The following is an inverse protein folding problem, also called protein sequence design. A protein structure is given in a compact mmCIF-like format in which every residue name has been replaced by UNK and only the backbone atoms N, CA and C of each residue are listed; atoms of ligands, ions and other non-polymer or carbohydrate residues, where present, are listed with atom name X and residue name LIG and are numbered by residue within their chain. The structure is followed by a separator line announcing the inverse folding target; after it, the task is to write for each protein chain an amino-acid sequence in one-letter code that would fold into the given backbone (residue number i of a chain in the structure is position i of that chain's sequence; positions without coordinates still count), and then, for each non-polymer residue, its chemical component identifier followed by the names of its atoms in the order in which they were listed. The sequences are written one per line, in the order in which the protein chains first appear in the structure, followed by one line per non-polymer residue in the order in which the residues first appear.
data_IF_830818685359
#
_entry.id   IF_830818685359
#
_cell.length_a   1.000
_cell.length_b   1.000
_cell.length_c   1.000
_cell.angle_alpha   90.00
_cell.angle_beta   90.00
_cell.angle_gamma   90.00
#
_symmetry.space_group_name_H-M   'P 1'
#
loop_
_entity.id
_entity.type
_entity.pdbx_description
1 polymer ?
#
# COMPACT_ATOMS: atom_id res chain seq x y z
N UNK A 1 8.77 -18.58 -19.54
CA UNK A 1 8.03 -18.02 -18.23
C UNK A 1 8.54 -19.02 -17.03
N UNK A 2 9.11 -19.36 -15.98
CA UNK A 2 9.36 -20.14 -14.98
C UNK A 2 7.88 -20.76 -14.76
N UNK A 3 7.13 -19.77 -14.43
CA UNK A 3 5.26 -19.87 -13.59
C UNK A 3 4.50 -19.87 -14.72
N UNK A 4 4.32 -19.93 -16.42
CA UNK A 4 3.75 -20.39 -17.06
C UNK A 4 2.58 -19.49 -17.08
N UNK A 5 2.80 -17.80 -16.17
CA UNK A 5 2.13 -17.24 -16.74
C UNK A 5 2.00 -16.25 -17.07
N UNK A 6 0.68 -15.78 -17.93
CA UNK A 6 1.09 -14.65 -19.01
C UNK A 6 0.59 -13.27 -19.11
N UNK A 7 1.82 -12.16 -18.72
CA UNK A 7 1.65 -10.79 -18.49
C UNK A 7 1.46 -10.25 -19.34
N UNK A 8 1.03 -9.04 -19.28
CA UNK A 8 0.54 -7.44 -20.62
C UNK A 8 0.36 -6.39 -19.77
N UNK A 9 1.20 -5.00 -20.19
CA UNK A 9 1.16 -3.92 -19.43
C UNK A 9 0.74 -2.99 -20.44
N UNK A 10 -0.41 -2.02 -20.63
CA UNK A 10 -0.74 -1.30 -21.39
C UNK A 10 -0.36 -0.12 -20.02
N UNK A 11 0.48 0.68 -21.49
CA UNK A 11 0.79 2.54 -20.74
C UNK A 11 -0.52 3.01 -20.80
N UNK A 12 -0.64 3.82 -19.75
CA UNK A 12 -1.36 4.76 -19.87
C UNK A 12 -1.25 6.40 -20.27
N UNK A 13 -1.44 7.21 -21.03
CA UNK A 13 -0.87 8.16 -21.59
C UNK A 13 -0.95 9.23 -20.61
N UNK A 14 -0.01 9.62 -20.19
CA UNK A 14 -0.90 10.95 -19.08
C UNK A 14 0.30 12.01 -19.81
N UNK A 15 -0.49 13.62 -19.94
CA UNK A 15 0.35 14.32 -20.05
C UNK A 15 1.65 14.72 -19.29
N UNK A 16 3.01 15.10 -20.17
CA UNK A 16 4.21 15.10 -19.82
C UNK A 16 4.21 16.47 -18.29
N UNK A 17 4.76 16.31 -17.47
CA UNK A 17 4.98 17.38 -16.60
C UNK A 17 6.37 17.63 -16.42
N UNK A 18 6.53 18.26 -15.13
CA UNK A 18 7.95 18.15 -14.45
C UNK A 18 7.86 16.81 -13.62
N UNK A 19 7.43 16.58 -13.24
CA UNK A 19 7.53 15.00 -12.41
C UNK A 19 6.22 14.72 -12.74
N UNK A 20 5.90 13.21 -13.87
CA UNK A 20 5.04 12.57 -14.04
C UNK A 20 5.01 11.32 -13.62
N UNK A 21 4.07 10.86 -13.15
CA UNK A 21 4.03 9.60 -12.47
C UNK A 21 4.25 8.69 -13.78
N UNK A 22 4.68 7.48 -13.94
CA UNK A 22 4.65 6.34 -14.88
C UNK A 22 3.58 5.24 -14.60
N UNK A 23 2.37 5.74 -15.11
CA UNK A 23 1.15 4.87 -14.74
C UNK A 23 0.71 3.10 -16.07
N UNK A 24 0.69 2.41 -15.31
CA UNK A 24 0.13 1.33 -16.94
C UNK A 24 -0.86 0.15 -15.95
N UNK A 25 -2.05 -0.37 -17.06
CA UNK A 25 -2.61 -1.44 -16.94
C UNK A 25 -2.20 -2.72 -16.80
N UNK A 26 -2.18 -3.31 -16.07
CA UNK A 26 -0.88 -4.58 -16.41
C UNK A 26 -1.73 -5.61 -16.10
N UNK A 27 -1.73 -6.63 -16.51
CA UNK A 27 -1.97 -7.98 -16.96
C UNK A 27 -1.19 -9.25 -16.34
N UNK A 28 -1.42 -10.46 -15.45
CA UNK A 28 -1.08 -11.18 -14.74
C UNK A 28 -1.86 -12.32 -14.72
N UNK A 29 -2.43 -13.49 -15.53
CA UNK A 29 -2.62 -14.62 -15.58
C UNK A 29 -3.03 -15.11 -14.34
N UNK A 30 -1.85 -15.34 -13.37
CA UNK A 30 -1.93 -16.05 -12.30
C UNK A 30 -1.90 -14.91 -10.94
N UNK A 31 -2.60 -14.09 -11.46
CA UNK A 31 -3.22 -12.41 -10.24
C UNK A 31 -4.73 -13.36 -9.73
N UNK A 32 -5.32 -12.90 -8.57
CA UNK A 32 -6.60 -12.89 -8.45
C UNK A 32 -7.26 -11.82 -8.74
N UNK A 33 -8.42 -11.61 -8.95
CA UNK A 33 -9.35 -10.62 -8.97
C UNK A 33 -9.14 -9.31 -8.71
N UNK A 34 -9.15 -8.30 -9.36
CA UNK A 34 -8.64 -6.94 -9.06
C UNK A 34 -9.63 -6.02 -8.95
N UNK A 35 -9.64 -5.12 -8.88
CA UNK A 35 -10.37 -3.64 -9.26
C UNK A 35 -10.72 -3.33 -10.79
N UNK A 36 -9.82 -4.04 -11.46
CA UNK A 36 -9.96 -3.85 -13.19
C UNK A 36 -11.13 -5.39 -13.37
N UNK A 37 -10.87 -6.28 -12.30
CA UNK A 37 -11.43 -7.61 -13.00
C UNK A 37 -10.15 -8.66 -12.96
N UNK A 38 -10.41 -10.04 -13.19
CA UNK A 38 -9.64 -10.70 -13.23
C UNK A 38 -8.14 -10.67 -13.85
N UNK A 39 -6.88 -10.37 -12.89
CA UNK A 39 -5.93 -10.88 -13.39
C UNK A 39 -5.22 -9.20 -13.93
N UNK A 40 -6.44 -7.94 -13.82
CA UNK A 40 -6.17 -6.69 -14.11
C UNK A 40 -5.55 -6.10 -13.05
N UNK A 41 -4.69 -5.25 -12.46
CA UNK A 41 -3.82 -4.04 -11.60
C UNK A 41 -3.66 -2.92 -12.36
N UNK A 42 -3.72 -1.16 -12.08
CA UNK A 42 -2.91 -0.16 -11.89
C UNK A 42 -1.68 -0.71 -11.58
N UNK A 43 -1.10 -0.14 -11.69
CA UNK A 43 0.65 0.11 -12.02
C UNK A 43 0.98 0.79 -10.72
N UNK A 44 0.30 1.54 -9.66
CA UNK A 44 0.33 2.23 -8.58
C UNK A 44 0.82 0.96 -7.05
N UNK A 45 2.18 1.82 -7.02
CA UNK A 45 2.73 0.68 -5.84
C UNK A 45 1.65 0.65 -4.23
N UNK A 46 1.58 0.09 -3.10
CA UNK A 46 1.43 0.06 -1.95
C UNK A 46 2.11 -0.78 -0.93
N UNK A 47 1.35 -0.78 -0.03
CA UNK A 47 2.10 -1.27 1.28
C UNK A 47 1.30 -2.00 1.47
N UNK A 48 1.21 -3.56 1.85
CA UNK A 48 0.12 -4.55 2.12
C UNK A 48 0.51 -5.80 3.33
N UNK A 49 -0.65 -6.26 3.75
CA UNK A 49 -0.08 -7.33 4.57
C UNK A 49 0.04 -8.38 3.90
N UNK A 50 0.73 -9.69 4.19
CA UNK A 50 1.16 -10.75 3.56
C UNK A 50 -0.03 -11.64 2.90
N UNK A 51 -0.33 -12.76 2.50
CA UNK A 51 -1.61 -13.65 2.55
C UNK A 51 -1.23 -15.19 2.19
N UNK A 52 -0.41 -15.14 1.88
CA UNK A 52 0.80 -16.29 1.51
C UNK A 52 0.20 -17.51 2.55
N UNK A 53 0.47 -16.81 3.88
CA UNK A 53 0.21 -17.84 5.25
C UNK A 53 -0.92 -18.01 5.69
N UNK A 54 -2.25 -17.63 4.75
CA UNK A 54 -3.21 -17.14 5.53
C UNK A 54 -4.03 -15.79 5.81
N UNK A 55 -5.01 -15.23 6.44
CA UNK A 55 -5.57 -14.23 6.48
C UNK A 55 -4.51 -13.41 7.59
N UNK A 56 -4.37 -12.17 7.86
CA UNK A 56 -3.70 -10.88 8.13
C UNK A 56 -4.02 -11.25 10.28
N UNK A 57 -3.57 -11.05 10.48
CA UNK A 57 -3.66 -11.41 12.07
C UNK A 57 -3.54 -10.10 12.81
N UNK A 58 -3.34 -8.58 11.74
CA UNK A 58 -3.52 -7.37 12.40
C UNK A 58 -2.61 -7.23 13.57
N UNK A 59 -1.47 -7.88 13.31
CA UNK A 59 -0.44 -7.91 14.69
C UNK A 59 0.72 -6.86 13.59
N UNK A 60 1.33 -6.00 14.64
CA UNK A 60 2.40 -5.43 13.73
C UNK A 60 3.83 -5.50 14.49
N UNK A 61 3.66 -6.03 15.71
CA UNK A 61 4.92 -6.23 16.68
C UNK A 61 5.17 -7.79 17.45
N UNK A 62 6.05 -8.66 17.76
CA UNK A 62 6.31 -9.92 18.04
C UNK A 62 6.61 -10.45 16.80
N UNK A 63 6.21 -11.96 17.68
CA UNK A 63 7.03 -13.09 16.93
C UNK A 63 5.75 -13.68 15.92
N UNK A 64 4.55 -12.58 16.02
CA UNK A 64 3.52 -13.31 15.52
C UNK A 64 2.81 -12.33 14.44
N UNK A 65 3.79 -11.40 14.52
CA UNK A 65 3.33 -10.16 13.41
C UNK A 65 3.51 -10.73 11.49
N UNK A 66 2.42 -9.78 11.27
CA UNK A 66 2.11 -9.79 10.23
C UNK A 66 3.41 -9.61 8.99
N UNK A 67 3.52 -9.73 8.20
CA UNK A 67 4.89 -10.03 7.23
C UNK A 67 3.85 -8.75 5.95
N UNK A 68 4.81 -7.50 5.98
CA UNK A 68 4.44 -6.44 4.84
C UNK A 68 5.23 -7.12 3.83
N UNK A 69 4.50 -6.21 2.57
CA UNK A 69 4.87 -6.41 1.21
C UNK A 69 4.80 -4.87 0.87
N UNK A 70 5.86 -4.57 -0.07
CA UNK A 70 6.27 -3.15 -1.14
C UNK A 70 5.59 -3.92 -2.17
N UNK A 71 4.74 -3.07 -3.02
CA UNK A 71 4.61 -4.29 -4.59
C UNK A 71 5.24 -3.98 -5.44
N UNK A 72 6.35 -3.06 -5.29
CA UNK A 72 7.68 -2.69 -6.15
C UNK A 72 8.89 -3.65 -5.49
N UNK A 73 8.62 -4.12 -4.08
CA UNK A 73 9.76 -4.96 -3.80
C UNK A 73 8.95 -6.01 -3.01
N UNK A 74 9.72 -6.83 -2.03
CA UNK A 74 9.64 -8.07 -1.55
C UNK A 74 8.87 -8.13 -0.06
N UNK A 75 9.09 -8.82 0.39
CA UNK A 75 8.96 -8.81 2.36
C UNK A 75 9.76 -8.03 2.75
N UNK A 76 9.16 -7.10 3.57
CA UNK A 76 9.91 -6.08 4.23
C UNK A 76 9.79 -6.52 5.32
N UNK A 77 11.37 -6.73 6.23
CA UNK A 77 11.74 -6.80 7.31
C UNK A 77 11.89 -6.09 8.13
N UNK A 78 12.03 -6.04 9.35
CA UNK A 78 12.58 -4.68 10.11
C UNK A 78 13.55 -4.85 10.82
N UNK A 79 14.09 -3.81 10.39
CA UNK A 79 15.77 -3.53 10.59
C UNK A 79 16.05 -3.61 12.04
N UNK A 80 16.91 -4.40 12.60
CA UNK A 80 17.40 -4.88 13.78
C UNK A 80 18.94 -4.76 14.57
N UNK A 81 19.14 -3.71 15.30
CA UNK A 81 20.28 -4.04 16.25
C UNK A 81 20.95 -4.57 17.43
N UNK A 82 21.47 -5.80 17.24
CA UNK A 82 21.58 -6.74 18.32
C UNK A 82 20.30 -6.94 19.20
N UNK A 83 19.39 -7.99 18.05
CA UNK A 83 18.29 -8.52 18.00
C UNK A 83 17.36 -7.07 18.41
N UNK A 84 17.39 -6.34 18.94
CA UNK A 84 16.46 -5.08 18.88
C UNK A 84 15.91 -4.62 17.49
N UNK A 85 14.45 -3.77 18.15
CA UNK A 85 13.79 -3.17 16.69
C UNK A 85 14.69 -2.17 16.19
N UNK A 86 15.26 -1.78 15.51
CA UNK A 86 15.37 0.18 15.47
C UNK A 86 14.06 1.02 14.83
N UNK A 87 13.92 1.48 16.37
CA UNK A 87 12.27 2.86 16.68
C UNK A 87 13.38 3.97 17.05
N UNK A 88 12.52 5.10 16.33
CA UNK A 88 12.93 6.38 16.69
C UNK A 88 11.53 6.68 16.65
N UNK A 89 11.49 7.94 17.90
CA UNK A 89 10.32 8.83 18.20
C UNK A 89 10.82 10.45 16.98
N UNK A 90 9.76 10.86 16.35
CA UNK A 90 9.99 11.97 15.42
C UNK A 90 8.89 13.07 15.61
N UNK A 91 9.34 14.09 16.03
CA UNK A 91 7.54 14.94 16.19
C UNK A 91 7.78 15.77 14.86
N UNK A 92 6.58 15.74 14.61
CA UNK A 92 5.95 16.30 13.21
C UNK A 92 4.87 17.29 13.63
N UNK A 93 5.07 18.71 13.69
CA UNK A 93 4.03 19.51 14.34
C UNK A 93 3.94 19.63 15.56
N UNK A 94 2.25 19.36 15.47
CA UNK A 94 1.79 18.25 17.64
C UNK A 94 1.89 17.13 17.41
N UNK A 95 2.37 16.31 16.81
CA UNK A 95 2.07 14.95 16.41
C UNK A 95 3.34 14.51 16.54
N UNK A 96 3.18 12.99 17.66
CA UNK A 96 4.60 12.71 18.17
C UNK A 96 4.34 10.89 16.95
N UNK A 97 5.41 10.23 16.43
CA UNK A 97 5.57 9.13 15.81
C UNK A 97 6.36 8.40 15.85
N UNK A 98 6.11 7.29 16.72
CA UNK A 98 7.47 6.06 16.50
C UNK A 98 7.73 5.35 15.14
N UNK A 99 8.42 6.14 14.18
CA UNK A 99 9.16 5.29 13.36
C UNK A 99 9.75 3.92 12.99
N UNK A 100 9.60 3.05 12.90
CA UNK A 100 10.43 2.00 12.66
C UNK A 100 10.97 1.79 11.38
N UNK A 101 12.39 1.44 11.11
CA UNK A 101 13.16 1.18 9.40
C UNK A 101 12.88 -0.46 9.47
N UNK A 102 12.56 -0.38 7.83
CA UNK A 102 12.32 -1.64 7.28
C UNK A 102 13.09 -1.83 6.35
N UNK A 103 13.54 -2.78 5.79
CA UNK A 103 14.01 -3.61 4.33
C UNK A 103 13.52 -4.13 3.65
N UNK A 104 13.93 -4.43 2.26
CA UNK A 104 13.48 -5.57 1.57
C UNK A 104 14.16 -6.83 1.71
N UNK A 105 13.80 -8.06 1.77
CA UNK A 105 14.87 -9.06 1.56
C UNK A 105 15.55 -9.25 1.02
N UNK A 106 15.10 -8.94 -0.82
CA UNK A 106 16.51 -8.69 -1.31
C UNK A 106 16.31 -7.26 -1.53
N UNK A 107 17.62 -6.83 -1.29
CA UNK A 107 18.16 -5.33 -2.17
C UNK A 107 17.29 -4.82 -3.18
N UNK A 108 16.91 -3.52 -2.99
CA UNK A 108 16.51 -2.94 -4.40
C UNK A 108 16.60 -1.70 -4.19
N UNK A 109 15.76 -0.53 -5.23
CA UNK A 109 16.13 0.55 -5.43
C UNK A 109 15.61 1.48 -4.23
N UNK A 110 15.47 1.34 -3.50
CA UNK A 110 15.13 2.23 -1.90
C UNK A 110 16.34 2.33 -1.01
N UNK A 111 16.55 3.58 -0.80
CA UNK A 111 17.17 4.21 0.12
C UNK A 111 16.87 3.79 1.79
N UNK A 112 15.47 4.35 1.74
CA UNK A 112 14.99 3.98 3.20
C UNK A 112 13.65 3.64 2.80
N UNK A 113 12.84 2.56 3.91
CA UNK A 113 11.69 2.08 4.02
C UNK A 113 11.07 2.62 5.09
N UNK A 114 10.26 3.00 5.79
CA UNK A 114 10.22 3.22 7.29
C UNK A 114 8.63 3.38 7.66
N UNK A 115 8.09 2.27 8.80
CA UNK A 115 6.89 2.66 8.96
C UNK A 115 6.97 3.46 10.09
N UNK A 116 5.86 4.36 10.10
CA UNK A 116 5.65 5.32 10.93
C UNK A 116 4.07 5.47 11.49
N UNK A 117 4.37 4.81 13.59
CA UNK A 117 3.42 4.92 13.80
C UNK A 117 2.85 6.29 15.11
N UNK A 118 1.90 6.93 14.18
CA UNK A 118 1.26 8.35 15.38
C UNK A 118 0.91 7.41 17.19
N UNK A 119 2.04 8.20 18.22
CA UNK A 119 1.44 7.88 19.53
C UNK A 119 0.19 8.07 19.72
N UNK A 120 -0.55 9.14 19.36
CA UNK A 120 -1.74 9.49 20.42
C UNK A 120 -3.19 8.71 19.97
N UNK A 121 -3.14 7.96 18.86
CA UNK A 121 -4.09 7.27 18.23
C UNK A 121 -3.79 5.78 17.80
N UNK A 122 -2.21 5.17 17.63
CA UNK A 122 -1.71 4.04 16.53
C UNK A 122 -1.78 4.24 15.42
N UNK A 123 -2.43 5.34 14.95
CA UNK A 123 -2.53 5.28 12.96
C UNK A 123 -0.91 4.97 12.12
N UNK A 124 -0.86 4.41 11.91
CA UNK A 124 0.08 3.99 10.95
C UNK A 124 -0.49 3.96 9.27
N UNK A 125 1.34 4.97 8.91
CA UNK A 125 1.30 5.02 7.37
C UNK A 125 2.59 4.81 7.17
N UNK A 126 3.23 4.65 5.93
CA UNK A 126 4.72 3.93 5.12
C UNK A 126 5.08 5.17 4.80
N UNK A 127 6.54 5.66 4.82
CA UNK A 127 7.06 6.37 3.80
C UNK A 127 8.22 5.61 2.89
N UNK A 128 8.77 6.03 1.80
CA UNK A 128 9.81 5.10 1.14
C UNK A 128 10.34 6.79 0.74
N UNK A 129 11.67 6.22 0.40
CA UNK A 129 13.08 6.73 -0.27
C UNK A 129 13.56 6.28 -1.33
N UNK A 130 13.67 6.34 -1.99
CA UNK A 130 14.23 6.47 -3.40
C UNK A 130 15.60 6.86 -3.61
N UNK A 131 16.25 5.66 -4.32
CA UNK A 131 17.84 5.99 -4.97
C UNK A 131 17.95 7.90 -5.94
N UNK A 132 16.66 7.74 -5.89
CA UNK A 132 16.70 9.07 -6.85
C UNK A 132 16.02 9.97 -6.54
N UNK A 133 16.12 10.58 -4.78
CA UNK A 133 14.89 10.76 -4.14
C UNK A 133 14.08 10.99 -3.61
N UNK A 134 13.12 10.60 -4.41
CA UNK A 134 11.69 10.58 -4.84
C UNK A 134 11.48 9.71 -3.45
N UNK A 135 10.63 10.74 -2.36
CA UNK A 135 9.60 10.25 -1.50
C UNK A 135 8.20 10.11 -1.38
N UNK A 136 7.67 8.90 -1.15
CA UNK A 136 6.50 8.74 -1.28
C UNK A 136 5.91 8.17 -0.21
N UNK A 137 4.36 8.88 0.14
CA UNK A 137 3.57 8.54 1.18
C UNK A 137 2.77 7.21 0.76
N UNK A 138 2.47 6.46 1.87
CA UNK A 138 1.47 5.39 1.52
C UNK A 138 0.25 5.47 3.27
N UNK A 139 -0.95 5.97 2.96
CA UNK A 139 -2.07 5.61 3.84
C UNK A 139 -2.07 6.43 4.72
N UNK A 140 -1.06 7.86 4.88
CA UNK A 140 -1.50 8.75 6.01
C UNK A 140 -3.01 9.06 6.30
N UNK A 141 -3.90 9.35 5.07
CA UNK A 141 -5.46 9.99 4.81
C UNK A 141 -6.40 8.55 5.15
N UNK A 142 -6.94 8.34 5.50
CA UNK A 142 -8.46 7.58 5.85
C UNK A 142 -8.42 6.51 4.55
N UNK A 143 -8.95 8.03 3.06
CA UNK A 143 -8.78 7.15 1.96
C UNK A 143 -7.91 6.41 1.05
N UNK A 144 -6.66 6.48 1.47
CA UNK A 144 -5.81 6.10 1.14
C UNK A 144 -5.27 4.45 1.81
N UNK A 145 -6.02 3.76 2.74
CA UNK A 145 -6.13 3.04 3.03
C UNK A 145 -7.22 1.55 3.07
N UNK A 146 -7.37 0.77 2.83
CA UNK A 146 -8.13 -1.06 2.72
C UNK A 146 -8.28 -0.92 4.48
N UNK A 147 -9.11 -0.62 4.65
CA UNK A 147 -9.68 -0.97 6.46
C UNK A 147 -11.30 -1.89 6.17
N UNK A 148 -10.70 -3.12 7.60
CA UNK A 148 -11.68 -3.78 8.17
C UNK A 148 -13.04 -2.81 8.39
N UNK A 149 -14.05 -3.30 7.71
CA UNK A 149 -14.95 -1.61 7.73
C UNK A 149 -15.96 -1.99 9.38
N UNK A 150 -15.78 -3.12 9.98
CA UNK A 150 -16.08 -3.21 11.41
C UNK A 150 -15.06 -2.52 12.27
N UNK A 151 -13.72 -2.83 12.18
CA UNK A 151 -12.55 -2.04 12.64
C UNK A 151 -11.75 -1.19 11.54
N UNK A 152 -11.65 -0.17 11.25
CA UNK A 152 -10.89 0.94 10.82
C UNK A 152 -9.55 0.74 10.83
N UNK A 153 -8.89 0.20 12.21
CA UNK A 153 -7.34 0.19 12.93
C UNK A 153 -6.79 -1.16 12.09
N UNK A 154 -7.58 -2.03 11.75
CA UNK A 154 -6.87 -3.10 10.90
C UNK A 154 -7.12 -3.04 9.32
N UNK A 155 -5.74 -2.05 9.25
CA UNK A 155 -5.76 -1.61 7.93
C UNK A 155 -4.81 -3.35 7.14
N UNK A 156 -5.43 -3.38 5.80
CA UNK A 156 -4.96 -4.79 5.06
C UNK A 156 -3.97 -3.32 4.43
N UNK A 157 -4.33 -2.57 3.58
CA UNK A 157 -3.47 -2.32 2.40
C UNK A 157 -3.52 -0.38 2.94
N UNK A 158 -1.99 0.40 2.76
CA UNK A 158 -1.76 1.53 2.38
C UNK A 158 -1.27 1.47 1.31
N UNK A 159 -2.15 2.30 0.36
CA UNK A 159 -2.25 2.94 -1.10
C UNK A 159 -1.26 4.11 -0.87
N UNK A 160 -0.67 4.21 -2.44
CA UNK A 160 -0.02 5.24 -2.52
C UNK A 160 -0.60 6.84 -2.89
N UNK A 161 -0.52 7.34 -1.88
CA UNK A 161 -0.75 8.90 -1.14
C UNK A 161 -0.32 9.98 -1.96
N UNK A 162 1.43 9.91 -1.73
CA UNK A 162 1.76 10.94 -2.58
C UNK A 162 3.53 10.65 -3.45
N UNK A 163 3.85 11.51 -4.40
CA UNK A 163 4.88 11.40 -4.61
C UNK A 163 5.67 12.87 -4.58
N UNK A 164 7.02 12.59 -3.92
CA UNK A 164 7.89 14.26 -4.32
C UNK A 164 8.91 13.64 -4.48
N UNK A 165 9.55 14.92 -5.82
CA UNK A 165 10.23 14.29 -6.00
C UNK A 165 11.79 16.07 -5.41
N UNK A 166 12.81 15.30 -5.54
CA UNK A 166 14.08 15.82 -5.05
C UNK A 166 14.18 17.64 -4.75
N UNK A 167 12.98 17.98 -6.14
CA UNK A 167 13.05 19.61 -6.45
C UNK A 167 11.53 20.02 -5.63
N UNK A 168 10.69 19.11 -5.11
CA UNK A 168 9.26 19.42 -4.74
C UNK A 168 8.10 19.37 -5.52
N UNK A 169 8.34 19.25 -6.71
CA UNK A 169 7.39 18.68 -7.53
C UNK A 169 6.30 17.57 -6.88
N UNK A 170 5.07 17.87 -6.68
CA UNK A 170 4.77 16.92 -5.90
C UNK A 170 3.01 16.25 -7.03
N UNK A 171 3.07 14.41 -6.67
CA UNK A 171 1.87 14.04 -7.63
C UNK A 171 1.35 13.62 -6.28
N UNK A 172 0.13 13.88 -6.11
CA UNK A 172 -0.86 13.28 -5.17
C UNK A 172 -2.30 12.16 -5.85
N UNK A 173 -2.63 11.88 -5.11
CA UNK A 173 -3.01 9.93 -5.51
C UNK A 173 -4.56 10.09 -4.70
N UNK A 174 -5.30 10.33 -5.67
CA UNK A 174 -6.51 10.36 -4.49
C UNK A 174 -7.83 9.48 -4.71
N UNK A 175 -8.09 8.38 -4.14
CA UNK A 175 -9.05 7.61 -3.78
C UNK A 175 -10.66 7.30 -3.91
N UNK A 176 -11.04 7.20 -4.73
CA UNK A 176 -12.91 7.04 -4.68
C UNK A 176 -13.77 6.00 -3.69
N UNK A 177 -14.67 5.85 -3.06
CA UNK A 177 -14.73 4.60 -2.25
C UNK A 177 -15.51 3.77 -3.16
N UNK A 178 -15.84 2.37 -3.49
CA UNK A 178 -16.29 1.73 -3.98
C UNK A 178 -17.77 2.00 -3.91
N UNK A 179 -18.48 2.30 -4.96
CA UNK A 179 -19.89 2.70 -5.10
C UNK A 179 -20.90 1.08 -6.00
N UNK A 180 -22.02 1.32 -5.95
CA UNK A 180 -22.89 0.10 -6.54
C UNK A 180 -23.66 1.15 -7.82
N UNK A 181 -23.13 1.96 -8.13
CA UNK A 181 -23.97 2.78 -9.37
C UNK A 181 -23.36 2.28 -10.69
N UNK A 182 -24.61 1.77 -11.63
CA UNK A 182 -24.91 0.98 -12.68
C UNK A 182 -24.17 -0.68 -12.10
N UNK A 183 -24.24 -0.74 -11.13
CA UNK A 183 -24.57 -2.87 -10.84
C UNK A 183 -25.32 -3.28 -11.03
N UNK A 184 -25.68 -3.96 -11.64
CA UNK A 184 -26.75 -4.63 -11.72
C UNK A 184 -27.26 -5.92 -10.49
N UNK A 185 -28.05 -5.46 -9.87
CA UNK A 185 -29.03 -6.76 -8.79
C UNK A 185 -28.78 -7.75 -8.90
N UNK A 186 -26.99 -8.01 -8.73
CA UNK A 186 -27.12 -10.07 -8.88
C UNK A 186 -26.83 -10.59 -7.87
N UNK A 187 -27.26 -11.65 -7.35
CA UNK A 187 -26.26 -12.32 -6.01
C UNK A 187 -25.32 -12.15 -5.97
N UNK A 188 -24.29 -11.98 -6.74
CA UNK A 188 -22.89 -12.26 -6.50
C UNK A 188 -22.49 -11.10 -6.22
N UNK A 189 -23.17 -9.60 -6.13
CA UNK A 189 -22.69 -8.23 -6.10
C UNK A 189 -23.56 -7.91 -5.13
N UNK A 190 -24.08 -9.03 -4.24
CA UNK A 190 -24.94 -8.42 -2.75
C UNK A 190 -23.68 -7.82 -1.42
N UNK A 191 -22.38 -8.07 -1.55
CA UNK A 191 -21.58 -8.05 -0.96
C UNK A 191 -20.67 -6.75 -1.07
N UNK A 192 -21.09 -6.59 -2.20
CA UNK A 192 -20.13 -5.43 -2.83
C UNK A 192 -20.83 -3.90 -2.54
N UNK A 193 -20.46 -3.48 -1.66
CA UNK A 193 -20.73 -1.83 -1.30
C UNK A 193 -21.68 -1.54 -0.61
N UNK A 194 -21.96 -2.71 -0.05
CA UNK A 194 -22.91 -2.56 1.52
C UNK A 194 -22.82 -2.23 2.58
N UNK A 195 -23.33 -1.16 2.95
CA UNK A 195 -22.65 -0.32 4.58
C UNK A 195 -22.42 -1.75 5.58
N UNK A 196 -21.87 -1.78 5.89
CA UNK A 196 -21.73 -3.28 6.50
C UNK A 196 -21.55 -4.72 6.65
N UNK A 197 -20.83 -4.48 5.21
CA UNK A 197 -21.14 -5.81 4.45
C UNK A 197 -19.03 -5.90 4.15
N UNK A 198 -18.38 -5.71 4.68
CA UNK A 198 -16.84 -5.79 4.47
C UNK A 198 -16.61 -5.50 2.89
N UNK A 199 -15.48 -4.72 3.30
CA UNK A 199 -14.23 -4.55 2.11
C UNK A 199 -14.91 -2.74 1.32
N UNK A 200 -14.49 -1.72 2.01
CA UNK A 200 -14.39 -0.95 1.07
C UNK A 200 -13.14 -0.80 0.51
N UNK A 201 -13.27 -0.95 -0.97
CA UNK A 201 -12.15 -0.79 -1.71
C UNK A 201 -12.05 0.43 -2.22
N UNK A 202 -11.08 1.24 -1.83
CA UNK A 202 -10.64 2.66 -2.67
C UNK A 202 -9.68 2.72 -3.36
N UNK A 203 -10.14 3.36 -4.22
CA UNK A 203 -9.32 3.25 -5.81
C UNK A 203 -8.72 4.32 -5.68
#
# INVERSE_FOLDING_TARGET
PVTGSASFAIPLPITPGRFTPSLSLTYDSGAGNGPFGLGWRLSVPSVRRKTDKGLPRYRDTGDSADTFVLSDAEDLVPMRVESAEVVRSVTVGADVYEVQRYRPRVEGGFALIERWRRVADGRVHWRTLSAANVRRTYGKGDQARVTDPDDPRRVFEWLLEEEVDERGNVIAYQYAAEDRANVASHPAERRKGTPGSGVTYRY
#
